data_IF_264867542430
#
_entry.id   IF_264867542430
#
_cell.length_a   1.000
_cell.length_b   1.000
_cell.length_c   1.000
_cell.angle_alpha   90.00
_cell.angle_beta   90.00
_cell.angle_gamma   90.00
#
_symmetry.space_group_name_H-M   'P 1'
#
loop_
_entity.id
_entity.type
_entity.pdbx_description
1 polymer ?
#
# COMPACT_ATOMS: atom_id res chain seq x y z
N UNK A 1 -4.90 -11.34 -15.66
CA UNK A 1 -4.63 -9.99 -14.80
C UNK A 1 -3.26 -9.95 -15.14
N UNK A 2 -2.84 -11.22 -14.10
CA UNK A 2 -0.90 -11.40 -14.20
C UNK A 2 -0.21 -11.12 -15.60
N UNK A 3 -0.90 -11.44 -16.26
CA UNK A 3 -0.51 -11.19 -18.14
C UNK A 3 -0.67 -9.88 -18.65
N UNK A 4 -1.21 -8.61 -17.79
CA UNK A 4 -1.83 -7.44 -18.55
C UNK A 4 -0.88 -6.42 -17.05
N UNK A 5 -0.55 -7.12 -15.49
CA UNK A 5 0.01 -6.26 -15.01
C UNK A 5 0.99 -7.18 -13.92
N UNK A 6 1.62 -7.87 -14.81
CA UNK A 6 3.29 -8.73 -14.22
C UNK A 6 3.74 -8.42 -13.36
N UNK A 7 4.26 -7.02 -12.27
CA UNK A 7 3.88 -6.50 -11.33
C UNK A 7 3.25 -6.13 -10.32
N UNK A 8 2.16 -6.26 -10.64
CA UNK A 8 0.82 -5.99 -9.46
C UNK A 8 1.07 -7.02 -8.22
N UNK A 9 0.77 -6.97 -7.27
CA UNK A 9 1.33 -7.91 -5.75
C UNK A 9 -0.12 -8.34 -5.35
N UNK A 10 -0.71 -6.97 -5.70
CA UNK A 10 -2.24 -7.24 -5.07
C UNK A 10 -3.05 -6.35 -5.78
N UNK A 11 -4.43 -6.95 -5.83
CA UNK A 11 -5.80 -5.39 -6.20
C UNK A 11 -5.98 -4.67 -4.83
N UNK A 12 -6.41 -4.00 -5.19
CA UNK A 12 -6.82 -2.62 -4.59
C UNK A 12 -7.72 -1.71 -5.39
N UNK A 13 -9.01 -1.08 -4.53
CA UNK A 13 -10.10 -0.43 -4.88
C UNK A 13 -10.21 0.88 -4.68
N UNK A 14 -9.97 0.93 -3.39
CA UNK A 14 -10.02 2.05 -2.38
C UNK A 14 -8.66 2.83 -2.18
N UNK A 15 -7.48 1.90 -1.84
CA UNK A 15 -6.63 2.43 -1.25
C UNK A 15 -6.12 3.45 -2.36
N UNK A 16 -6.19 3.34 -3.71
CA UNK A 16 -5.38 4.23 -4.84
C UNK A 16 -6.06 5.73 -4.60
N UNK A 17 -7.58 6.22 -4.35
CA UNK A 17 -8.31 7.15 -4.33
C UNK A 17 -7.75 8.23 -3.14
N UNK A 18 -7.52 7.83 -2.02
CA UNK A 18 -6.87 8.10 -0.74
C UNK A 18 -5.09 8.38 -1.00
N UNK A 19 -4.37 7.34 -2.10
CA UNK A 19 -3.04 8.04 -2.24
C UNK A 19 -3.10 8.82 -3.18
N UNK A 20 -3.97 8.74 -4.23
CA UNK A 20 -4.07 10.00 -5.32
C UNK A 20 -4.62 11.74 -4.32
N UNK A 21 -5.43 11.91 -3.59
CA UNK A 21 -5.64 12.84 -2.70
C UNK A 21 -4.68 13.09 -1.99
N UNK A 22 -3.77 12.21 -1.24
CA UNK A 22 -2.94 12.00 -0.29
C UNK A 22 -1.45 13.21 -1.57
N UNK A 23 -0.83 12.54 -2.28
CA UNK A 23 -0.53 13.32 -3.27
C UNK A 23 -0.56 14.88 -3.75
N UNK A 24 -1.63 14.91 -4.21
CA UNK A 24 -2.79 16.09 -4.69
C UNK A 24 -2.01 16.95 -3.37
N UNK A 25 -2.06 16.40 -2.14
CA UNK A 25 -1.98 17.89 -0.93
C UNK A 25 -0.91 17.96 -0.27
N UNK A 26 -0.10 16.75 -0.94
CA UNK A 26 1.49 16.74 -0.41
C UNK A 26 1.18 16.20 1.17
N UNK A 27 0.63 15.33 1.61
CA UNK A 27 0.63 14.48 2.73
C UNK A 27 0.83 13.31 2.71
N UNK A 28 1.59 13.07 3.66
CA UNK A 28 1.89 11.53 3.48
C UNK A 28 1.18 10.78 3.93
N UNK A 29 0.68 9.37 3.38
CA UNK A 29 0.09 8.02 3.22
C UNK A 29 0.82 7.33 3.55
N UNK A 30 0.12 6.08 4.48
CA UNK A 30 0.68 5.02 4.77
C UNK A 30 -0.39 3.73 4.37
N UNK A 31 -0.33 2.60 3.62
CA UNK A 31 -1.66 1.84 3.60
C UNK A 31 -1.05 0.50 3.90
N UNK A 32 -1.27 0.22 4.80
CA UNK A 32 -1.33 -1.24 4.98
C UNK A 32 -2.31 -2.82 5.39
N UNK A 33 -1.88 -3.91 4.43
CA UNK A 33 -3.13 -4.66 4.12
C UNK A 33 -2.32 -5.98 4.46
N UNK A 34 -3.10 -7.14 4.53
CA UNK A 34 -3.11 -8.54 4.74
C UNK A 34 -3.92 -9.32 3.89
N UNK A 35 -3.61 -10.25 3.31
CA UNK A 35 -3.91 -10.77 1.91
C UNK A 35 -4.66 -11.90 2.78
N UNK A 36 -6.23 -12.30 2.25
CA UNK A 36 -6.73 -13.39 2.72
C UNK A 36 -6.71 -14.60 1.47
N UNK A 37 -6.58 -14.04 0.24
CA UNK A 37 -7.08 -14.80 -0.75
C UNK A 37 -5.95 -14.30 -2.08
N UNK A 38 -5.84 -15.72 -2.82
CA UNK A 38 -4.97 -15.05 -4.09
C UNK A 38 -6.01 -14.59 -4.93
N UNK A 39 -6.07 -13.45 -5.71
CA UNK A 39 -7.00 -13.13 -6.90
C UNK A 39 -7.08 -14.08 -8.24
N UNK A 40 -8.42 -14.08 -8.54
CA UNK A 40 -8.55 -14.92 -9.49
C UNK A 40 -10.51 -15.13 -9.15
N UNK A 41 -10.35 -16.51 -10.23
CA UNK A 41 -12.22 -16.99 -9.88
C UNK A 41 -12.79 -16.97 -8.43
N UNK A 42 -13.62 -16.63 -7.83
CA UNK A 42 -14.22 -16.29 -6.70
C UNK A 42 -14.69 -17.47 -5.81
N UNK A 43 -13.68 -18.08 -5.26
CA UNK A 43 -13.65 -19.39 -4.55
C UNK A 43 -13.76 -18.58 -2.98
N UNK A 44 -14.72 -18.75 -2.35
CA UNK A 44 -15.03 -18.01 -1.14
C UNK A 44 -14.51 -19.03 0.46
N UNK A 45 -14.25 -20.86 -0.36
CA UNK A 45 -13.73 -21.37 0.95
C UNK A 45 -12.39 -21.21 1.30
N UNK A 46 -11.76 -21.02 -0.12
CA UNK A 46 -10.08 -20.22 0.19
C UNK A 46 -9.76 -19.27 1.30
N UNK A 47 -10.67 -18.65 1.42
CA UNK A 47 -11.03 -17.32 2.07
C UNK A 47 -10.51 -17.30 3.97
N UNK A 48 -9.05 -16.49 3.87
CA UNK A 48 -8.78 -17.01 5.40
C UNK A 48 -8.55 -15.59 5.65
N UNK A 49 -10.30 -14.74 6.30
CA UNK A 49 -10.46 -14.03 6.75
C UNK A 49 -9.83 -13.52 8.05
N UNK A 50 -10.07 -14.44 8.35
CA UNK A 50 -9.48 -14.79 10.77
C UNK A 50 -7.91 -14.07 10.36
N UNK A 51 -7.40 -15.21 9.48
CA UNK A 51 -6.25 -15.15 9.53
C UNK A 51 -5.36 -13.78 9.23
N UNK A 52 -6.04 -13.52 8.37
CA UNK A 52 -5.76 -12.31 7.67
C UNK A 52 -5.82 -11.05 8.50
N UNK A 53 -6.87 -11.01 9.27
CA UNK A 53 -7.51 -9.54 10.02
C UNK A 53 -6.24 -9.79 11.48
N UNK A 54 -6.17 -11.02 11.82
CA UNK A 54 -5.14 -11.43 12.78
C UNK A 54 -3.41 -11.04 12.24
N UNK A 55 -3.22 -11.22 11.04
CA UNK A 55 -2.00 -10.85 11.12
C UNK A 55 -1.35 -9.39 10.66
N UNK A 56 -2.79 -8.77 10.48
CA UNK A 56 -3.21 -7.30 10.24
C UNK A 56 -2.86 -6.60 11.47
N UNK A 57 -3.79 -7.18 12.40
CA UNK A 57 -4.19 -6.54 13.88
C UNK A 57 -1.88 -6.51 14.59
N UNK A 58 -1.23 -7.64 13.79
CA UNK A 58 0.16 -7.78 14.71
C UNK A 58 0.88 -7.14 13.86
N UNK A 59 0.95 -6.90 12.88
CA UNK A 59 1.27 -5.63 11.76
C UNK A 59 1.13 -4.21 12.11
N UNK A 60 -0.04 -3.98 12.92
CA UNK A 60 -0.27 -2.88 13.41
C UNK A 60 0.40 -2.55 14.71
N UNK A 61 0.30 -3.45 15.08
CA UNK A 61 1.02 -3.57 16.62
C UNK A 61 2.51 -3.01 16.66
N UNK A 62 3.29 -3.45 15.81
CA UNK A 62 4.71 -2.48 15.16
C UNK A 62 4.64 -1.75 14.87
N UNK A 63 4.02 -0.71 14.44
CA UNK A 63 3.61 0.39 13.96
C UNK A 63 4.20 1.51 14.50
N UNK A 64 3.77 1.76 15.38
CA UNK A 64 3.81 2.80 16.55
C UNK A 64 5.68 3.30 16.95
N UNK A 65 6.32 2.57 17.19
CA UNK A 65 7.48 2.97 17.11
C UNK A 65 8.13 3.08 15.58
N UNK A 66 7.99 2.23 14.27
CA UNK A 66 8.16 2.90 13.04
C UNK A 66 8.05 4.53 13.02
N UNK A 67 6.42 4.93 13.13
CA UNK A 67 5.53 6.47 12.98
C UNK A 67 6.81 7.27 13.90
N UNK A 68 6.69 7.09 15.34
CA UNK A 68 7.89 7.68 15.95
C UNK A 68 9.26 8.78 15.51
N UNK A 69 9.96 7.25 14.97
CA UNK A 69 11.22 7.19 14.59
C UNK A 69 10.97 8.09 13.31
N UNK A 70 10.05 8.14 12.42
CA UNK A 70 10.16 8.76 10.79
C UNK A 70 10.38 9.88 10.88
N UNK A 71 11.67 9.77 10.26
CA UNK A 71 12.19 11.39 9.59
C UNK A 71 11.69 11.22 8.27
N UNK A 72 10.67 12.52 7.91
CA UNK A 72 10.39 12.83 6.98
C UNK A 72 11.74 12.95 5.65
N UNK A 73 12.13 11.81 4.71
CA UNK A 73 13.32 11.93 3.41
C UNK A 73 12.54 13.04 2.62
N UNK A 74 13.29 14.13 2.05
CA UNK A 74 13.10 15.49 1.68
C UNK A 74 12.93 15.38 0.62
N UNK A 75 12.16 15.70 -0.58
CA UNK A 75 12.22 15.05 -1.99
C UNK A 75 13.56 16.32 -2.39
N UNK A 76 14.20 14.74 -3.32
CA UNK A 76 15.58 15.24 -4.16
C UNK A 76 15.06 16.32 -4.93
N UNK A 77 15.59 17.60 -4.71
CA UNK A 77 15.07 18.99 -5.53
C UNK A 77 14.55 18.28 -6.88
N UNK A 78 13.72 19.41 -7.31
CA UNK A 78 13.50 19.22 -8.68
C UNK A 78 14.29 18.74 -9.87
N UNK A 79 13.83 17.94 -10.36
CA UNK A 79 14.93 18.02 -11.71
C UNK A 79 15.14 19.09 -12.74
N UNK A 80 15.93 20.12 -12.52
CA UNK A 80 16.42 20.97 -13.48
C UNK A 80 16.10 20.87 -15.19
N UNK A 81 15.05 21.46 -15.63
CA UNK A 81 15.14 20.95 -17.27
C UNK A 81 16.70 21.16 -17.72
N UNK A 82 17.15 20.62 -17.82
CA UNK A 82 18.71 20.14 -19.25
C UNK A 82 18.00 20.62 -20.25
N UNK A 83 17.77 22.34 -20.44
CA UNK A 83 18.04 23.03 -21.59
C UNK A 83 19.37 23.35 -22.66
N UNK A 84 18.84 22.80 -24.05
CA UNK A 84 20.03 22.24 -24.85
C UNK A 84 20.67 23.29 -25.01
#
# INVERSE_FOLDING_TARGET
LRERHPRALTEAMEGFGVAEAAAAHRVPVLELRAVSNPVGPRDRAAWRIGDALAALTEGFGKLAPVLESWNPHEPVASHQPVTP
#
